data_IF_384477521697
#
_entry.id   IF_384477521697
#
_cell.length_a   1.000
_cell.length_b   1.000
_cell.length_c   1.000
_cell.angle_alpha   90.00
_cell.angle_beta   90.00
_cell.angle_gamma   90.00
#
_symmetry.space_group_name_H-M   'P 1'
#
loop_
_entity.id
_entity.type
_entity.pdbx_description
1 polymer ?
#
# COMPACT_ATOMS: atom_id res chain seq x y z
N UNK A 1 17.38 11.32 6.44
CA UNK A 1 15.69 11.14 7.63
C UNK A 1 16.55 12.16 8.67
N UNK A 2 16.30 13.59 9.02
CA UNK A 2 17.16 13.90 9.93
C UNK A 2 16.69 13.51 11.70
N UNK A 3 17.44 13.16 12.35
CA UNK A 3 18.01 12.56 13.53
C UNK A 3 17.64 13.33 14.83
N UNK A 4 16.50 13.87 15.34
CA UNK A 4 16.22 14.83 16.17
C UNK A 4 15.43 15.73 16.14
N UNK A 5 14.80 16.88 15.18
CA UNK A 5 14.30 18.16 15.18
C UNK A 5 13.11 17.42 14.81
N UNK A 6 12.63 16.38 13.97
CA UNK A 6 10.71 15.93 14.06
C UNK A 6 10.49 14.88 14.07
N UNK A 7 11.14 13.64 15.09
CA UNK A 7 10.85 12.40 15.27
C UNK A 7 11.16 11.14 14.09
N UNK A 8 12.47 11.71 13.19
CA UNK A 8 13.11 10.49 12.09
C UNK A 8 13.98 9.82 12.73
N UNK A 9 13.98 8.48 12.23
CA UNK A 9 14.64 7.61 12.69
C UNK A 9 16.10 7.68 12.62
N UNK A 10 16.95 8.55 11.80
CA UNK A 10 18.54 8.67 12.13
C UNK A 10 18.52 8.36 11.21
N UNK A 11 18.06 7.32 9.98
CA UNK A 11 18.77 6.52 8.95
C UNK A 11 19.84 6.93 7.87
N UNK A 12 21.15 6.48 8.06
CA UNK A 12 21.81 6.99 6.83
C UNK A 12 21.08 6.90 5.46
N UNK A 13 21.21 7.36 4.23
CA UNK A 13 21.03 7.12 2.92
C UNK A 13 21.59 5.37 2.70
N UNK A 14 22.38 5.29 2.81
CA UNK A 14 23.11 3.82 2.56
C UNK A 14 21.91 2.87 3.35
N UNK A 15 21.62 3.00 4.95
CA UNK A 15 20.65 2.49 5.45
C UNK A 15 18.98 2.24 4.98
N UNK A 16 18.23 3.92 4.48
CA UNK A 16 17.50 3.59 3.75
C UNK A 16 17.58 3.20 2.25
N UNK A 17 18.63 2.92 1.66
CA UNK A 17 18.60 2.54 0.46
C UNK A 17 18.22 0.94 0.85
N UNK A 18 18.97 0.70 1.72
CA UNK A 18 18.76 -0.76 1.54
C UNK A 18 17.77 -1.37 2.16
N UNK A 19 16.78 -0.50 3.50
CA UNK A 19 15.58 -0.87 3.81
C UNK A 19 14.46 -1.04 2.72
N UNK A 20 14.42 0.27 2.13
CA UNK A 20 13.36 0.35 1.26
C UNK A 20 13.59 -0.02 0.00
N UNK A 21 14.85 -0.11 -1.27
CA UNK A 21 15.38 -0.75 -2.18
C UNK A 21 15.93 -2.08 -2.22
N UNK A 22 16.05 -2.83 -0.76
CA UNK A 22 16.21 -4.26 -0.78
C UNK A 22 15.38 -4.88 -0.05
N UNK A 23 15.29 -4.82 1.15
CA UNK A 23 13.88 -5.33 1.80
C UNK A 23 13.03 -4.77 1.56
N UNK A 24 12.07 -3.85 1.54
CA UNK A 24 11.28 -3.13 1.14
C UNK A 24 10.83 -4.01 -0.59
N UNK A 25 11.28 -3.63 -1.79
CA UNK A 25 11.33 -4.25 -2.71
C UNK A 25 10.97 -5.96 -2.58
N UNK A 26 12.01 -6.80 -1.61
CA UNK A 26 11.54 -8.21 -1.36
C UNK A 26 10.15 -8.40 -0.71
N UNK A 27 9.31 -7.90 0.11
CA UNK A 27 8.21 -7.49 0.47
C UNK A 27 7.34 -7.07 -0.46
N UNK A 28 7.83 -6.40 -1.22
CA UNK A 28 6.33 -5.85 -2.36
C UNK A 28 5.94 -7.03 -3.12
N UNK A 29 7.01 -7.43 -3.99
CA UNK A 29 7.18 -8.43 -4.42
C UNK A 29 6.77 -10.10 -4.34
N UNK A 30 7.18 -10.00 -2.79
CA UNK A 30 6.44 -11.67 -2.48
C UNK A 30 4.90 -11.09 -2.36
N UNK A 31 4.48 -9.99 -1.98
CA UNK A 31 3.25 -9.96 -1.42
C UNK A 31 2.44 -9.62 -2.54
N UNK A 32 2.81 -9.21 -3.74
CA UNK A 32 2.35 -8.88 -5.11
C UNK A 32 1.79 -11.16 -5.98
N UNK A 33 2.95 -11.26 -5.73
CA UNK A 33 2.91 -12.83 -5.86
C UNK A 33 1.59 -13.25 -5.36
N UNK A 34 1.57 -13.45 -4.13
CA UNK A 34 0.99 -14.05 -3.42
C UNK A 34 -0.65 -13.53 -3.29
N UNK A 35 -0.52 -12.24 -3.78
CA UNK A 35 -2.03 -11.36 -3.71
C UNK A 35 -2.55 -12.07 -5.02
N UNK A 36 -2.09 -12.37 -5.75
CA UNK A 36 -2.27 -12.46 -7.20
C UNK A 36 -2.78 -14.01 -7.09
N UNK A 37 -2.03 -15.06 -6.87
CA UNK A 37 -2.26 -16.52 -6.40
C UNK A 37 -3.49 -16.58 -5.15
N UNK A 38 -3.57 -15.69 -4.64
CA UNK A 38 -4.95 -15.89 -3.51
C UNK A 38 -5.98 -15.49 -4.50
N UNK A 39 -6.17 -14.34 -5.00
CA UNK A 39 -7.20 -14.26 -5.94
C UNK A 39 -7.78 -14.99 -7.05
N UNK A 40 -6.50 -15.26 -7.97
CA UNK A 40 -7.06 -16.18 -8.90
C UNK A 40 -7.43 -17.69 -8.30
N UNK A 41 -7.34 -17.75 -6.99
CA UNK A 41 -7.88 -18.87 -6.10
C UNK A 41 -9.28 -18.91 -5.89
N UNK A 42 -9.83 -17.84 -5.13
CA UNK A 42 -10.90 -17.90 -4.44
C UNK A 42 -11.83 -16.80 -5.51
N UNK A 43 -11.26 -15.84 -6.55
CA UNK A 43 -11.93 -14.72 -6.90
C UNK A 43 -11.49 -13.44 -6.18
N UNK A 44 -11.75 -12.26 -6.80
CA UNK A 44 -11.42 -11.20 -6.16
C UNK A 44 -12.36 -11.00 -4.81
N UNK A 45 -13.06 -10.80 -5.13
CA UNK A 45 -14.65 -10.47 -4.22
C UNK A 45 -14.40 -11.22 -2.61
N UNK A 46 -14.01 -12.33 -2.17
CA UNK A 46 -13.23 -13.21 -1.17
C UNK A 46 -12.45 -12.22 -0.72
N UNK A 47 -11.05 -12.15 -1.53
CA UNK A 47 -10.11 -11.78 -1.09
C UNK A 47 -9.99 -10.12 -0.81
N UNK A 48 -11.07 -9.49 -1.58
CA UNK A 48 -11.25 -7.94 -1.47
C UNK A 48 -10.20 -7.14 0.29
N UNK A 49 -11.59 -7.90 1.31
CA UNK A 49 -11.52 -7.06 2.35
C UNK A 49 -10.32 -7.56 3.23
N UNK A 50 -10.09 -9.03 2.95
CA UNK A 50 -8.26 -8.89 3.33
C UNK A 50 -7.11 -8.33 2.82
N UNK A 51 -7.15 -8.18 1.42
CA UNK A 51 -6.35 -6.99 1.03
C UNK A 51 -6.56 -6.01 0.82
N UNK A 52 -7.51 -5.15 1.15
CA UNK A 52 -7.64 -4.05 2.06
C UNK A 52 -6.98 -3.73 3.28
N UNK A 53 -7.45 -4.44 4.32
CA UNK A 53 -6.82 -4.60 5.36
C UNK A 53 -4.99 -4.90 5.60
N UNK A 54 -5.07 -5.46 4.39
CA UNK A 54 -3.01 -5.99 4.55
C UNK A 54 -2.21 -4.60 3.67
N UNK A 55 -3.32 -3.35 3.03
CA UNK A 55 -2.49 -2.13 2.68
C UNK A 55 -2.36 -1.56 3.77
N UNK A 56 -3.60 -0.90 4.77
CA UNK A 56 -3.92 -0.16 5.44
C UNK A 56 -3.46 -0.38 7.02
N UNK A 57 -3.40 -1.60 7.43
CA UNK A 57 -3.18 -2.01 8.83
C UNK A 57 -1.88 -1.90 9.21
N UNK A 58 -0.83 -2.30 8.07
CA UNK A 58 0.83 -1.81 8.13
C UNK A 58 1.00 -0.60 8.38
N UNK A 59 0.38 0.27 7.51
CA UNK A 59 0.38 1.50 7.85
C UNK A 59 0.81 1.96 9.42
N UNK A 60 0.09 1.79 10.37
CA UNK A 60 0.07 1.18 11.67
C UNK A 60 1.49 1.42 12.24
N UNK A 61 2.24 0.37 11.29
CA UNK A 61 3.79 0.17 11.67
C UNK A 61 4.53 1.85 11.41
N UNK A 62 4.27 2.58 10.92
CA UNK A 62 4.84 4.06 10.89
C UNK A 62 4.99 5.03 11.92
N UNK A 63 3.33 4.55 12.69
CA UNK A 63 3.11 5.56 13.50
C UNK A 63 3.89 4.34 14.68
N UNK A 64 3.99 3.44 15.06
CA UNK A 64 4.38 2.73 16.09
C UNK A 64 6.26 3.42 15.92
N UNK A 65 6.91 2.96 14.81
CA UNK A 65 8.13 3.67 14.48
C UNK A 65 8.38 4.96 14.64
N UNK A 66 7.39 6.09 14.47
CA UNK A 66 7.44 7.29 15.09
C UNK A 66 7.31 7.59 16.13
N UNK A 67 7.02 6.72 17.00
CA UNK A 67 6.66 6.84 18.81
C UNK A 67 7.82 6.37 19.06
N UNK A 68 8.55 5.17 18.48
CA UNK A 68 9.44 4.18 19.98
C UNK A 68 10.76 4.89 18.93
N UNK A 69 10.86 5.47 17.69
CA UNK A 69 12.16 5.85 17.33
C UNK A 69 13.21 4.60 17.41
N UNK A 70 13.28 2.94 17.33
CA UNK A 70 14.21 2.13 17.53
C UNK A 70 15.36 2.76 16.81
N UNK A 71 16.63 2.80 17.83
CA UNK A 71 17.60 2.75 17.08
C UNK A 71 18.38 1.08 16.43
N UNK A 72 17.48 -0.20 16.75
CA UNK A 72 17.92 -1.58 16.10
C UNK A 72 17.52 -1.16 14.76
N UNK A 73 18.15 -1.89 13.79
CA UNK A 73 18.12 -1.29 11.96
C UNK A 73 17.41 -2.79 11.63
N UNK A 74 17.41 -3.69 12.18
CA UNK A 74 17.03 -4.92 12.17
C UNK A 74 15.37 -4.87 12.38
N UNK A 75 14.70 -4.01 13.51
CA UNK A 75 13.73 -4.00 13.39
C UNK A 75 13.22 -3.00 12.73
N UNK A 76 13.47 -2.51 12.31
CA UNK A 76 13.71 -1.04 11.35
C UNK A 76 13.07 -2.10 9.66
N UNK A 77 13.75 -2.74 9.64
CA UNK A 77 13.88 -3.66 8.61
C UNK A 77 12.78 -4.81 8.43
N UNK A 78 11.90 -5.46 9.78
CA UNK A 78 11.14 -6.51 9.86
C UNK A 78 9.68 -5.16 9.47
N UNK A 79 9.85 -4.15 10.11
CA UNK A 79 8.76 -3.21 9.94
C UNK A 79 8.18 -2.52 8.40
N UNK A 80 9.42 -2.75 7.90
CA UNK A 80 9.21 -2.41 6.41
C UNK A 80 8.93 -3.34 5.51
N UNK A 81 9.41 -4.33 5.78
CA UNK A 81 8.71 -5.41 4.63
C UNK A 81 7.42 -5.71 5.26
N UNK A 82 6.88 -6.14 6.37
CA UNK A 82 5.57 -6.35 6.98
C UNK A 82 4.90 -5.22 6.22
N UNK A 83 4.76 -3.95 6.41
CA UNK A 83 4.19 -2.78 5.75
C UNK A 83 4.35 -3.15 3.99
N UNK A 84 5.22 -3.15 3.31
CA UNK A 84 5.61 -3.53 1.46
C UNK A 84 4.89 -5.03 1.20
N UNK A 85 5.22 -6.02 1.97
CA UNK A 85 4.63 -6.85 2.11
C UNK A 85 3.02 -7.01 1.60
N UNK A 86 2.67 -6.24 3.04
CA UNK A 86 1.16 -5.79 2.87
C UNK A 86 0.81 -5.02 1.82
N UNK A 87 1.18 -4.00 1.48
CA UNK A 87 1.31 -3.69 0.49
C UNK A 87 1.05 -3.89 -1.28
N UNK A 88 1.72 -4.80 -1.42
CA UNK A 88 2.06 -5.67 -2.78
C UNK A 88 0.82 -6.48 -2.55
N UNK A 89 0.44 -7.13 -1.65
CA UNK A 89 -0.25 -8.16 -1.35
C UNK A 89 -1.88 -7.45 -1.46
N UNK A 90 -1.93 -6.24 -1.17
CA UNK A 90 -3.57 -5.64 -1.19
C UNK A 90 -3.60 -4.90 -3.13
N UNK A 91 -1.97 -4.58 -3.65
CA UNK A 91 -2.41 -3.73 -4.65
C UNK A 91 -2.52 -4.97 -5.62
N UNK A 92 -2.52 -6.18 -5.30
CA UNK A 92 -2.99 -6.74 -6.76
C UNK A 92 -4.59 -7.07 -6.40
N UNK A 93 -5.08 -6.75 -5.69
CA UNK A 93 -6.88 -6.67 -5.40
C UNK A 93 -7.26 -5.22 -6.44
N UNK A 94 -6.23 -3.92 -6.11
CA UNK A 94 -6.56 -3.09 -6.73
C UNK A 94 -6.09 -3.37 -8.15
N UNK A 95 -5.48 -3.76 -8.39
CA UNK A 95 -4.83 -4.07 -9.90
C UNK A 95 -5.89 -4.91 -10.67
N UNK A 96 -6.71 -6.26 -9.79
CA UNK A 96 -7.69 -6.71 -10.33
C UNK A 96 -9.06 -6.05 -10.23
N UNK A 97 -9.29 -5.26 -9.44
CA UNK A 97 -10.49 -4.41 -9.93
C UNK A 97 -10.44 -3.28 -11.10
N UNK A 98 -9.23 -2.52 -11.28
CA UNK A 98 -9.06 -1.69 -12.46
C UNK A 98 -9.66 -2.38 -13.63
N UNK A 99 -9.21 -4.14 -13.76
CA UNK A 99 -9.07 -4.70 -14.87
C UNK A 99 -10.60 -5.23 -15.33
N UNK A 100 -11.45 -5.17 -13.30
CA UNK A 100 -12.73 -5.44 -13.54
C UNK A 100 -13.79 -4.37 -14.07
N UNK A 101 -13.13 -3.41 -13.40
CA UNK A 101 -14.13 -2.35 -14.13
C UNK A 101 -13.96 -1.72 -15.99
N UNK A 102 -12.77 -2.21 -16.09
CA UNK A 102 -12.74 -1.66 -17.48
C UNK A 102 -12.88 -3.00 -18.81
N UNK A 103 -13.94 -4.10 -18.10
CA UNK A 103 -14.18 -4.35 -19.01
C UNK A 103 -15.20 -4.12 -20.03
N UNK A 104 -15.57 -4.12 -21.08
CA UNK A 104 -16.03 -3.84 -22.59
C UNK A 104 -15.35 -3.90 -23.35
N UNK A 105 -16.12 -2.89 -24.82
CA UNK A 105 -16.38 -2.46 -25.76
C UNK A 105 -14.67 -2.00 -26.23
N UNK A 106 -14.31 -1.25 -25.12
CA UNK A 106 -12.68 -0.10 -24.78
C UNK A 106 -11.91 -0.47 -23.57
N UNK A 107 -11.72 -1.51 -23.47
CA UNK A 107 -11.42 -2.12 -22.21
C UNK A 107 -10.08 -1.66 -21.92
N UNK A 108 -9.28 -1.41 -23.22
CA UNK A 108 -7.90 -0.53 -23.17
C UNK A 108 -7.57 0.23 -22.98
N UNK A 109 -8.82 1.24 -23.50
CA UNK A 109 -8.57 2.96 -23.75
C UNK A 109 -9.15 2.97 -21.68
N UNK A 110 -10.69 2.33 -21.53
CA UNK A 110 -10.68 2.77 -20.24
C UNK A 110 -9.15 2.20 -18.90
N UNK A 111 -9.06 1.11 -19.19
CA UNK A 111 -8.43 0.46 -18.13
C UNK A 111 -6.68 1.63 -18.03
N UNK A 112 -6.48 2.13 -19.26
CA UNK A 112 -5.47 3.18 -19.75
C UNK A 112 -5.85 4.57 -18.53
N UNK A 113 -7.36 4.82 -19.14
CA UNK A 113 -7.64 6.31 -17.90
C UNK A 113 -7.85 5.98 -16.53
N UNK A 114 -8.06 4.54 -16.16
CA UNK A 114 -7.93 3.88 -14.80
C UNK A 114 -6.76 3.88 -14.38
N UNK A 115 -5.62 3.88 -14.96
CA UNK A 115 -4.27 3.83 -14.45
C UNK A 115 -3.80 5.06 -14.65
N UNK A 116 -4.31 6.15 -14.90
CA UNK A 116 -3.48 7.55 -15.37
C UNK A 116 -4.25 8.11 -13.79
N UNK A 117 -5.22 7.75 -13.97
CA UNK A 117 -6.00 8.68 -12.48
C UNK A 117 -5.13 8.11 -11.23
N UNK A 118 -4.76 6.53 -10.92
CA UNK A 118 -4.63 5.75 -10.37
C UNK A 118 -2.99 6.53 -9.92
N UNK A 119 -2.24 6.88 -11.19
CA UNK A 119 -0.74 7.92 -11.03
C UNK A 119 -1.00 9.34 -9.96
N UNK A 120 -2.07 9.87 -11.04
CA UNK A 120 -2.42 10.86 -9.99
C UNK A 120 -3.00 11.03 -8.51
N UNK A 121 -3.69 9.96 -8.23
CA UNK A 121 -4.11 9.87 -6.70
C UNK A 121 -2.90 9.52 -5.88
N UNK A 122 -1.32 9.47 -6.15
CA UNK A 122 -0.09 9.03 -5.58
C UNK A 122 0.49 10.29 -5.65
N UNK A 123 0.36 11.28 -7.33
CA UNK A 123 1.55 12.27 -7.33
C UNK A 123 0.80 13.38 -6.61
N UNK A 124 -0.33 13.63 -6.47
CA UNK A 124 -0.77 14.99 -5.97
C UNK A 124 -0.52 14.89 -4.26
N UNK A 125 -0.93 14.06 -3.45
CA UNK A 125 -0.46 13.98 -2.21
C UNK A 125 0.74 13.61 -1.99
N UNK A 126 1.85 13.34 -2.80
CA UNK A 126 3.23 13.32 -2.82
C UNK A 126 3.49 14.46 -2.90
N UNK A 127 3.17 15.52 -3.58
CA UNK A 127 3.57 16.66 -4.09
C UNK A 127 3.96 17.37 -2.18
N UNK A 128 2.69 17.01 -1.44
CA UNK A 128 2.47 17.88 -0.50
C UNK A 128 3.11 17.74 0.71
N UNK A 129 3.01 15.69 0.65
CA UNK A 129 3.68 15.26 2.01
C UNK A 129 4.74 15.85 2.59
N UNK A 130 5.66 15.82 1.62
CA UNK A 130 6.91 16.36 2.49
C UNK A 130 6.85 17.76 3.14
N UNK A 131 6.30 19.31 2.91
CA UNK A 131 5.98 20.07 3.34
C UNK A 131 4.98 19.88 4.48
N UNK A 132 4.19 18.71 4.68
CA UNK A 132 2.77 18.70 5.44
C UNK A 132 4.02 17.95 6.36
N UNK A 133 4.26 16.79 6.50
CA UNK A 133 5.19 16.52 7.30
C UNK A 133 6.56 17.55 8.55
N UNK A 134 6.73 18.50 7.49
CA UNK A 134 7.58 19.29 8.04
C UNK A 134 6.90 20.00 8.80
N UNK A 135 5.62 20.37 8.31
CA UNK A 135 4.70 21.60 9.42
C UNK A 135 4.28 20.92 10.74
N UNK A 136 4.15 19.66 10.65
CA UNK A 136 2.72 18.85 11.72
C UNK A 136 3.83 17.71 12.59
N UNK A 137 5.23 17.68 11.87
CA UNK A 137 6.36 16.24 12.74
C UNK A 137 5.82 15.07 11.90
N UNK A 138 6.41 13.95 12.20
CA UNK A 138 6.56 12.53 11.83
C UNK A 138 4.71 11.75 12.40
N UNK A 139 5.01 12.27 13.72
CA UNK A 139 4.05 11.52 14.25
C UNK A 139 2.16 11.74 13.81
N UNK A 140 2.39 13.33 14.18
CA UNK A 140 1.34 14.18 13.36
C UNK A 140 0.82 13.47 12.22
N UNK A 141 1.71 13.75 10.98
CA UNK A 141 1.59 13.04 9.52
C UNK A 141 1.09 12.01 9.67
N UNK A 142 1.73 11.02 10.15
CA UNK A 142 1.38 9.26 10.08
C UNK A 142 0.09 9.16 10.59
N UNK A 143 -0.27 9.77 11.98
CA UNK A 143 -1.58 9.72 11.85
C UNK A 143 -2.92 10.76 11.20
N UNK A 144 -2.47 11.31 10.39
CA UNK A 144 -3.48 12.17 9.48
C UNK A 144 -3.43 10.92 8.56
N UNK A 145 -2.25 10.16 8.02
CA UNK A 145 -2.05 9.54 6.89
C UNK A 145 -3.18 8.04 7.15
N UNK A 146 -2.92 7.49 8.02
CA UNK A 146 -3.59 6.22 9.05
C UNK A 146 -5.58 7.04 8.48
N UNK A 147 -5.61 8.22 9.25
CA UNK A 147 -6.87 8.38 9.13
C UNK A 147 -7.73 8.48 7.51
N UNK A 148 -6.97 8.46 6.99
CA UNK A 148 -7.11 9.10 5.96
C UNK A 148 -6.87 7.78 5.04
N UNK A 149 -6.38 6.60 5.09
CA UNK A 149 -6.40 5.69 4.89
C UNK A 149 -7.73 5.06 5.25
N UNK A 150 -8.44 4.94 6.47
CA UNK A 150 -9.58 4.94 6.35
C UNK A 150 -10.93 4.73 5.99
N UNK A 151 -10.66 5.96 5.13
CA UNK A 151 -11.52 6.15 3.96
C UNK A 151 -12.12 5.38 2.48
N UNK A 152 -10.57 4.55 3.02
CA UNK A 152 -10.56 3.31 1.61
C UNK A 152 -11.76 2.14 2.16
N UNK A 153 -12.00 2.27 3.56
CA UNK A 153 -13.13 1.17 3.94
C UNK A 153 -14.10 1.56 3.42
N UNK A 154 -14.59 2.93 3.64
CA UNK A 154 -15.86 3.36 2.89
C UNK A 154 -15.89 2.67 1.48
N UNK A 155 -15.09 3.33 0.76
CA UNK A 155 -15.11 3.56 -0.80
C UNK A 155 -15.21 1.43 -0.78
N UNK A 156 -14.62 0.85 -0.43
CA UNK A 156 -14.43 -0.82 -0.21
C UNK A 156 -15.53 -1.20 -0.08
N UNK A 157 -16.61 -0.63 0.91
CA UNK A 157 -17.88 -1.04 1.21
C UNK A 157 -19.06 -0.90 -0.19
N UNK A 158 -18.91 -0.03 -0.72
CA UNK A 158 -19.54 0.21 -1.83
C UNK A 158 -19.41 -0.53 -3.18
N UNK A 159 -18.18 -1.28 -3.24
CA UNK A 159 -18.07 -1.93 -4.40
C UNK A 159 -18.42 -2.74 -3.97
N UNK A 160 -19.34 -3.43 -6.26
CA UNK A 160 -19.94 -4.03 -6.38
C UNK A 160 -19.19 -5.18 -7.23
N UNK A 161 -18.81 -6.29 -6.69
CA UNK A 161 -18.22 -7.54 -7.52
C UNK A 161 -18.68 -8.14 -8.03
N UNK A 162 -18.47 -9.30 -9.14
CA UNK A 162 -19.08 -10.48 -9.60
C UNK A 162 -18.12 -11.48 -8.41
N UNK A 163 -19.10 -12.53 -7.81
CA UNK A 163 -18.32 -13.29 -7.16
C UNK A 163 -17.23 -14.20 -7.71
N UNK A 164 -17.49 -14.86 -9.07
CA UNK A 164 -16.91 -15.14 -10.18
C UNK A 164 -15.49 -14.85 -10.79
N UNK A 165 -15.89 -13.46 -10.71
CA UNK A 165 -14.25 -12.51 -11.49
C UNK A 165 -13.19 -12.87 -10.36
N UNK A 166 -12.10 -13.44 -11.31
CA UNK A 166 -10.38 -13.48 -11.56
C UNK A 166 -10.62 -14.79 -11.09
N UNK A 167 -11.60 -15.96 -10.34
CA UNK A 167 -11.46 -17.31 -10.92
C UNK A 167 -10.79 -18.13 -11.24
N UNK A 168 -9.64 -19.04 -11.31
CA UNK A 168 -9.40 -19.54 -11.99
C UNK A 168 -10.49 -20.75 -12.87
N UNK A 169 -10.40 -20.91 -14.17
CA UNK A 169 -11.80 -21.40 -14.58
C UNK A 169 -11.11 -23.28 -14.09
N UNK A 170 -11.54 -24.12 -13.22
CA UNK A 170 -11.59 -25.17 -13.52
C UNK A 170 -11.71 -26.39 -14.78
N UNK A 171 -11.04 -26.51 -15.53
CA UNK A 171 -10.89 -27.51 -16.29
C UNK A 171 -11.41 -28.55 -15.83
#
# INVERSE_FOLDING_TARGET
MDAGHNGGLGLSDGEYGLVQGTVGVIGLTLGGILGGIAASRDGLKRWLWPMVLAITLPDLVYVYLSYVLPSNLLMVNICVFIEQFGYGFGFSAYMLYLIYYSQGEHKTSHYALCTAFMALSMMIPGLFAGALQEAVGYQTFFLIVVTACSLTYLVTWFLEIDPEFGKKIKD
#
